data_IF_293793934061
#
_entry.id   IF_293793934061
#
_cell.length_a   1.000
_cell.length_b   1.000
_cell.length_c   1.000
_cell.angle_alpha   90.00
_cell.angle_beta   90.00
_cell.angle_gamma   90.00
#
_symmetry.space_group_name_H-M   'P 1'
#
loop_
_entity.id
_entity.type
_entity.pdbx_description
1 polymer ?
#
# COMPACT_ATOMS: atom_id res chain seq x y z
N UNK A 1 -12.05 -5.03 8.98
CA UNK A 1 -11.26 -5.86 7.57
C UNK A 1 -12.09 -5.38 6.57
N UNK A 2 -12.46 -6.28 6.07
CA UNK A 2 -13.25 -7.04 4.54
C UNK A 2 -14.04 -5.81 4.21
N UNK A 3 -14.88 -5.68 5.33
CA UNK A 3 -15.86 -4.08 5.04
C UNK A 3 -15.13 -2.83 4.56
N UNK A 4 -14.29 -2.80 5.15
CA UNK A 4 -13.29 -1.54 5.39
C UNK A 4 -12.78 -1.55 3.79
N UNK A 5 -12.42 -2.59 3.05
CA UNK A 5 -11.88 -2.80 1.89
C UNK A 5 -13.21 -2.43 0.54
N UNK A 6 -13.78 -3.23 1.06
CA UNK A 6 -15.23 -3.20 -0.01
C UNK A 6 -15.72 -1.58 0.13
N UNK A 7 -15.12 -0.40 0.98
CA UNK A 7 -15.79 0.58 1.06
C UNK A 7 -14.41 1.56 0.55
N UNK A 8 -13.66 0.63 0.25
CA UNK A 8 -12.54 1.71 -0.08
C UNK A 8 -12.73 1.73 -1.65
N UNK A 9 -12.80 0.28 -1.83
CA UNK A 9 -12.95 -0.08 -3.76
C UNK A 9 -13.96 0.78 -4.03
N UNK A 10 -15.03 0.72 -3.50
CA UNK A 10 -16.48 1.58 -3.88
C UNK A 10 -16.19 3.23 -3.87
N UNK A 11 -15.43 3.68 -2.94
CA UNK A 11 -15.27 5.18 -2.63
C UNK A 11 -14.32 5.12 -3.44
N UNK A 12 -13.33 4.60 -4.02
CA UNK A 12 -12.17 4.70 -5.10
C UNK A 12 -12.71 5.03 -6.35
N UNK A 13 -13.93 3.79 -6.76
CA UNK A 13 -14.33 3.73 -7.90
C UNK A 13 -15.40 4.91 -8.36
N UNK A 14 -16.08 5.83 -7.46
CA UNK A 14 -16.68 6.50 -7.50
C UNK A 14 -16.83 8.01 -7.32
N UNK A 15 -15.53 8.24 -6.74
CA UNK A 15 -14.12 9.32 -6.99
C UNK A 15 -14.02 9.09 -8.14
N UNK A 16 -13.15 8.29 -8.82
CA UNK A 16 -12.53 7.77 -10.30
C UNK A 16 -13.64 8.43 -11.52
N UNK A 17 -14.76 7.90 -11.18
CA UNK A 17 -16.09 8.28 -12.28
C UNK A 17 -16.27 9.71 -12.19
N UNK A 18 -16.02 10.38 -10.73
CA UNK A 18 -16.61 11.52 -10.39
C UNK A 18 -15.47 12.69 -11.28
N UNK A 19 -14.45 12.31 -10.85
CA UNK A 19 -13.23 13.62 -10.66
C UNK A 19 -12.91 13.24 -12.72
N UNK A 20 -14.08 12.12 -13.21
CA UNK A 20 -13.41 11.85 -14.89
C UNK A 20 -11.67 11.39 -14.89
N UNK A 21 -11.39 10.75 -14.21
CA UNK A 21 -9.50 10.25 -13.83
C UNK A 21 -10.23 8.57 -14.21
N UNK A 22 -8.96 7.76 -14.59
CA UNK A 22 -9.16 6.52 -14.57
C UNK A 22 -9.16 6.01 -12.82
N UNK A 23 -9.67 4.45 -12.59
CA UNK A 23 -9.91 4.27 -11.52
C UNK A 23 -8.63 3.53 -10.67
N UNK A 24 -7.38 3.09 -11.83
CA UNK A 24 -6.21 3.13 -11.83
C UNK A 24 -5.31 4.27 -11.08
N UNK A 25 -5.70 5.61 -11.62
CA UNK A 25 -5.36 6.75 -10.81
C UNK A 25 -5.41 6.59 -9.46
N UNK A 26 -6.58 6.64 -8.90
CA UNK A 26 -7.56 6.65 -7.73
C UNK A 26 -6.11 5.64 -6.76
N UNK A 27 -6.06 3.95 -7.48
CA UNK A 27 -5.98 3.29 -7.17
C UNK A 27 -4.45 2.98 -6.38
N UNK A 28 -3.59 4.04 -7.58
CA UNK A 28 -2.45 4.08 -7.31
C UNK A 28 -1.79 5.33 -6.50
N UNK A 29 -2.92 6.73 -6.40
CA UNK A 29 -2.98 7.33 -5.39
C UNK A 29 -3.41 7.78 -4.30
N UNK A 30 -4.76 7.49 -3.95
CA UNK A 30 -5.67 7.50 -2.68
C UNK A 30 -5.71 6.13 -2.52
N UNK A 31 -5.85 4.76 -3.24
CA UNK A 31 -5.42 3.87 -2.14
C UNK A 31 -4.27 3.87 -1.73
N UNK A 32 -3.54 3.63 -2.61
CA UNK A 32 -2.09 2.62 -2.50
C UNK A 32 -1.10 3.94 -1.43
N UNK A 33 -1.51 5.97 -1.18
CA UNK A 33 -1.13 6.17 -0.29
C UNK A 33 -1.83 5.55 0.90
N UNK A 34 -3.00 5.78 1.04
CA UNK A 34 -4.12 5.66 2.09
C UNK A 34 -3.45 4.10 3.00
N UNK A 35 -3.33 3.37 2.42
CA UNK A 35 -2.72 2.11 3.06
C UNK A 35 -1.47 1.78 3.69
N UNK A 36 -0.98 2.89 3.18
CA UNK A 36 0.56 2.91 3.33
C UNK A 36 0.78 3.68 4.37
N UNK A 37 -0.37 4.90 4.95
CA UNK A 37 -0.23 6.18 5.63
C UNK A 37 -0.06 5.31 6.92
N UNK A 38 0.03 4.26 7.83
CA UNK A 38 0.18 3.70 9.11
C UNK A 38 1.79 3.30 8.87
N UNK A 39 2.07 2.73 8.07
CA UNK A 39 3.95 2.82 7.83
C UNK A 39 4.54 3.94 7.57
N UNK A 40 3.81 5.19 7.02
CA UNK A 40 4.31 6.53 7.28
C UNK A 40 4.48 6.99 8.32
N UNK A 41 3.30 6.86 8.56
CA UNK A 41 3.27 7.59 10.50
C UNK A 41 4.18 6.79 11.47
N UNK A 42 4.70 5.39 11.46
CA UNK A 42 5.31 4.00 11.98
C UNK A 42 6.74 4.65 12.20
N UNK A 43 6.88 4.90 10.48
CA UNK A 43 8.23 4.97 10.68
C UNK A 43 8.65 6.82 10.64
N UNK A 44 7.71 7.73 10.75
CA UNK A 44 7.89 8.88 10.80
C UNK A 44 8.10 9.15 12.32
N UNK A 45 7.59 8.39 12.90
CA UNK A 45 7.33 8.36 14.51
C UNK A 45 8.95 7.89 15.12
N UNK A 46 8.77 6.95 14.64
CA UNK A 46 10.48 5.89 15.30
C UNK A 46 11.57 6.60 14.79
N UNK A 47 11.46 7.16 13.25
CA UNK A 47 12.83 8.57 13.31
C UNK A 47 12.95 9.63 14.15
N UNK A 48 11.61 10.64 14.65
CA UNK A 48 11.44 11.79 15.31
C UNK A 48 11.61 11.39 16.71
N UNK A 49 11.23 9.88 17.08
CA UNK A 49 12.07 9.48 18.83
C UNK A 49 13.53 9.25 18.76
N UNK A 50 14.32 8.97 17.46
CA UNK A 50 15.28 9.07 17.90
C UNK A 50 16.13 7.31 17.49
N UNK A 51 15.45 6.63 17.13
CA UNK A 51 15.17 5.42 17.06
C UNK A 51 15.30 5.21 15.05
N UNK A 52 15.99 5.41 14.80
CA UNK A 52 16.49 5.25 12.86
C UNK A 52 15.85 3.89 12.46
N UNK A 53 16.36 2.86 13.22
CA UNK A 53 16.70 1.71 13.13
C UNK A 53 15.45 1.32 13.46
N UNK A 54 14.68 1.24 13.59
CA UNK A 54 13.03 1.26 13.65
C UNK A 54 12.17 1.36 12.47
N UNK A 55 12.68 3.04 12.29
CA UNK A 55 11.99 3.35 11.02
C UNK A 55 12.41 2.79 9.65
N UNK A 56 13.70 2.45 9.41
CA UNK A 56 14.36 1.64 8.37
C UNK A 56 13.66 0.43 8.13
N UNK A 57 13.35 -0.47 9.40
CA UNK A 57 13.19 -2.13 9.29
C UNK A 57 11.87 -1.55 9.05
N UNK A 58 10.56 -1.00 9.37
CA UNK A 58 9.51 -1.13 8.97
C UNK A 58 9.39 -0.48 7.57
N UNK A 59 10.17 0.25 7.13
CA UNK A 59 10.10 0.25 5.74
C UNK A 59 10.61 -0.71 4.68
N UNK A 60 11.40 -1.19 5.59
CA UNK A 60 12.28 -2.46 4.25
C UNK A 60 10.79 -3.60 4.91
N UNK A 61 10.63 -4.01 5.97
CA UNK A 61 9.29 -5.06 6.29
C UNK A 61 8.27 -5.17 5.14
N UNK A 62 7.65 -3.56 5.23
CA UNK A 62 6.62 -3.73 4.65
C UNK A 62 6.82 -4.04 3.15
N UNK A 63 7.88 -3.59 2.80
CA UNK A 63 8.05 -4.01 1.00
C UNK A 63 8.55 -5.15 1.10
N UNK A 64 8.79 -6.62 1.90
CA UNK A 64 9.32 -7.68 1.87
C UNK A 64 7.89 -8.74 1.80
N UNK A 65 7.06 -7.74 3.05
CA UNK A 65 5.81 -8.12 3.10
C UNK A 65 5.30 -8.30 1.74
N UNK A 66 4.76 -7.10 1.37
CA UNK A 66 3.83 -7.02 0.28
C UNK A 66 4.79 -7.86 -1.20
N UNK A 67 6.00 -7.86 -1.28
CA UNK A 67 6.06 -8.59 -2.74
C UNK A 67 6.24 -9.98 -2.37
N UNK A 68 6.40 -10.83 -0.85
CA UNK A 68 6.34 -12.11 -0.69
C UNK A 68 5.89 -12.44 -0.19
N UNK A 69 4.65 -11.61 0.03
CA UNK A 69 3.64 -12.46 1.27
C UNK A 69 2.39 -11.78 0.33
N UNK A 70 2.02 -10.72 0.72
CA UNK A 70 1.22 -10.83 -0.35
C UNK A 70 0.57 -10.67 -1.44
N UNK A 71 1.92 -10.40 -2.16
CA UNK A 71 1.62 -10.37 -4.15
C UNK A 71 1.76 -12.29 -4.42
N UNK A 72 2.68 -12.50 -3.06
CA UNK A 72 2.90 -14.41 -3.40
C UNK A 72 1.56 -14.85 -3.54
N UNK A 73 0.38 -14.53 -2.15
CA UNK A 73 -0.61 -15.13 -1.96
C UNK A 73 -1.95 -15.12 -2.48
N UNK A 74 -1.55 -13.59 -3.56
CA UNK A 74 -2.48 -13.41 -4.61
C UNK A 74 -2.24 -13.91 -5.79
N UNK A 75 -0.83 -14.14 -6.49
CA UNK A 75 -0.45 -14.94 -6.97
C UNK A 75 -0.77 -16.66 -7.90
N UNK A 76 -1.21 -17.02 -5.77
CA UNK A 76 -1.07 -18.53 -5.46
C UNK A 76 -3.30 -18.38 -5.81
N UNK A 77 -3.84 -17.53 -5.37
CA UNK A 77 -5.38 -17.63 -5.42
C UNK A 77 -5.72 -17.20 -6.59
N UNK A 78 -5.20 -16.62 -7.53
CA UNK A 78 -5.72 -16.06 -9.06
C UNK A 78 -4.37 -15.52 -9.79
N UNK A 79 -3.87 -16.36 -10.65
CA UNK A 79 -3.24 -15.76 -11.73
C UNK A 79 -3.03 -14.10 -11.98
N UNK A 80 -2.13 -13.33 -11.38
CA UNK A 80 -1.58 -12.12 -11.71
C UNK A 80 -1.51 -11.58 -13.06
N UNK A 81 -2.12 -11.25 -13.87
CA UNK A 81 -1.69 -10.74 -15.18
C UNK A 81 -1.74 -9.24 -15.61
N UNK A 82 -0.35 -9.03 -15.96
CA UNK A 82 0.67 -8.05 -16.11
C UNK A 82 0.81 -7.87 -17.38
N UNK A 83 0.56 -6.47 -18.30
CA UNK A 83 1.29 -6.49 -19.60
C UNK A 83 3.11 -6.61 -19.74
N UNK A 84 3.59 -7.29 -20.41
CA UNK A 84 5.29 -7.17 -20.09
C UNK A 84 6.21 -6.38 -20.42
N UNK A 85 4.82 -4.92 -20.83
CA UNK A 85 5.87 -3.41 -20.67
C UNK A 85 5.45 -3.16 -19.19
N UNK A 86 4.37 -3.11 -19.03
CA UNK A 86 4.28 -2.79 -17.88
C UNK A 86 4.95 -3.70 -16.40
N UNK A 87 4.98 -4.70 -16.38
CA UNK A 87 5.85 -5.96 -15.84
C UNK A 87 7.43 -5.27 -16.04
N UNK A 88 8.00 -5.03 -16.96
CA UNK A 88 9.00 -4.22 -16.93
C UNK A 88 9.65 -2.93 -16.77
N UNK A 89 8.89 -2.43 -16.73
CA UNK A 89 9.38 -0.63 -16.35
C UNK A 89 8.66 -0.86 -14.56
N UNK A 90 7.89 -0.89 -14.35
CA UNK A 90 7.71 -1.09 -12.13
C UNK A 90 8.46 -2.32 -11.91
N UNK A 91 8.78 -3.39 -12.48
CA UNK A 91 10.28 -4.19 -11.78
C UNK A 91 11.37 -3.97 -12.08
N UNK A 92 11.78 -3.19 -13.21
CA UNK A 92 12.94 -2.54 -13.37
C UNK A 92 13.25 -1.10 -12.15
N UNK A 93 12.38 -0.29 -11.79
CA UNK A 93 11.87 0.74 -10.77
C UNK A 93 12.08 0.24 -9.40
N UNK A 94 11.39 -0.83 -9.15
CA UNK A 94 11.15 -1.05 -8.11
C UNK A 94 12.70 -1.82 -7.76
N UNK A 95 13.47 -2.49 -8.54
CA UNK A 95 14.77 -3.04 -8.14
C UNK A 95 15.76 -2.02 -8.65
N UNK A 96 15.52 -0.97 -9.13
CA UNK A 96 16.37 0.42 -8.90
C UNK A 96 16.44 0.69 -7.73
N UNK A 97 15.41 1.03 -7.00
CA UNK A 97 15.19 2.18 -6.19
C UNK A 97 15.43 1.11 -4.81
N UNK A 98 15.37 -0.85 -4.98
CA UNK A 98 15.90 -1.26 -4.10
C UNK A 98 17.33 -1.16 -3.89
N UNK A 99 18.29 -1.17 -5.09
CA UNK A 99 19.52 -1.12 -5.13
C UNK A 99 19.65 -0.11 -4.47
N UNK A 100 19.32 1.53 -4.58
CA UNK A 100 19.60 2.63 -4.66
C UNK A 100 19.52 2.79 -3.10
N UNK A 101 18.40 2.41 -2.35
CA UNK A 101 18.03 2.38 -0.78
C UNK A 101 18.93 1.28 -0.23
N UNK A 102 19.28 0.05 -0.38
CA UNK A 102 20.40 -0.74 -0.14
C UNK A 102 22.02 -0.06 0.11
N UNK A 103 22.43 1.16 -0.94
CA UNK A 103 23.59 1.24 -0.94
C UNK A 103 23.38 2.77 -0.23
N UNK A 104 21.99 3.33 -0.02
CA UNK A 104 22.37 4.24 0.90
C UNK A 104 22.16 3.86 2.83
N UNK A 105 21.44 2.83 2.65
CA UNK A 105 22.10 2.07 4.26
C UNK A 105 23.60 1.61 4.43
N UNK A 106 23.94 1.16 3.52
CA UNK A 106 25.13 1.11 3.67
C UNK A 106 26.47 2.29 3.18
N UNK A 107 25.48 3.65 3.10
CA UNK A 107 26.92 4.14 3.51
C UNK A 107 26.00 4.71 5.23
N UNK A 108 25.56 4.15 5.75
CA UNK A 108 25.40 4.63 7.32
C UNK A 108 24.60 5.69 7.80
N UNK A 109 23.92 6.98 6.80
CA UNK A 109 23.18 7.54 6.88
C UNK A 109 22.41 7.74 5.26
N UNK A 110 20.75 7.69 5.96
CA UNK A 110 19.93 8.50 5.03
C UNK A 110 19.37 9.91 5.64
N UNK A 111 20.24 10.81 4.60
CA UNK A 111 20.66 12.44 5.33
C UNK A 111 19.06 13.06 4.11
N UNK A 112 18.52 14.08 4.39
CA UNK A 112 17.83 15.09 3.81
C UNK A 112 17.69 15.05 2.15
N UNK A 113 18.99 15.28 1.96
CA UNK A 113 19.19 15.22 -0.09
C UNK A 113 18.72 14.02 0.13
N UNK A 114 19.07 12.78 0.13
CA UNK A 114 18.45 11.82 -0.35
C UNK A 114 17.15 11.60 0.10
N UNK A 115 16.68 11.83 1.09
CA UNK A 115 15.00 11.59 1.01
C UNK A 115 14.25 12.92 0.62
N UNK A 116 14.99 13.97 0.02
CA UNK A 116 14.60 14.61 -1.21
C UNK A 116 14.23 14.23 -2.17
N UNK A 117 15.54 13.63 -2.79
CA UNK A 117 15.84 12.95 -3.87
C UNK A 117 15.05 11.84 -4.27
N UNK A 118 14.69 10.95 -3.11
CA UNK A 118 13.76 10.04 -2.96
C UNK A 118 12.00 10.38 -3.34
N UNK A 119 12.17 11.67 -2.75
CA UNK A 119 10.43 11.96 -2.62
C UNK A 119 10.32 12.67 -4.02
N UNK A 120 11.02 13.50 -4.74
CA UNK A 120 11.26 13.65 -6.32
C UNK A 120 11.30 12.54 -7.54
N UNK A 121 12.10 11.54 -6.86
CA UNK A 121 11.85 10.42 -7.85
C UNK A 121 10.34 9.69 -8.00
N UNK A 122 9.93 9.36 -5.97
CA UNK A 122 8.32 9.06 -6.42
C UNK A 122 7.43 9.89 -6.83
N UNK A 123 7.69 11.36 -6.71
CA UNK A 123 6.71 12.17 -7.87
C UNK A 123 6.89 12.10 -8.88
N UNK A 124 7.90 12.24 -9.51
CA UNK A 124 8.40 11.69 -11.18
C UNK A 124 7.74 10.09 -11.76
N UNK A 125 8.13 9.26 -10.99
CA UNK A 125 7.83 7.87 -11.09
C UNK A 125 6.16 7.95 -10.92
N UNK A 126 5.25 8.37 -9.60
CA UNK A 126 3.57 8.79 -10.31
C UNK A 126 3.61 9.20 -11.35
N UNK A 127 4.13 10.23 -11.83
CA UNK A 127 3.66 11.32 -13.06
C UNK A 127 4.28 10.26 -14.11
N UNK A 128 4.84 9.89 -14.38
CA UNK A 128 5.23 8.89 -15.65
C UNK A 128 4.32 7.83 -15.83
N UNK A 129 3.97 7.13 -14.34
CA UNK A 129 3.20 5.96 -15.05
C UNK A 129 1.34 6.27 -15.09
N UNK A 130 1.31 7.50 -14.52
CA UNK A 130 -0.03 8.04 -15.05
C UNK A 130 -0.16 8.78 -16.07
N UNK A 131 0.89 9.78 -16.89
CA UNK A 131 1.00 9.89 -18.25
C UNK A 131 1.34 8.43 -19.36
N UNK A 132 1.68 7.67 -18.61
CA UNK A 132 2.09 6.27 -19.56
C UNK A 132 0.67 5.34 -19.56
N UNK A 133 -0.27 5.28 -18.46
CA UNK A 133 -1.33 4.28 -18.30
C UNK A 133 -2.35 5.45 -18.53
N UNK A 134 -2.24 6.74 -18.84
CA UNK A 134 -3.30 8.26 -19.62
C UNK A 134 -3.64 7.68 -21.26
N UNK A 135 -2.54 7.12 -21.89
CA UNK A 135 -2.92 6.90 -23.25
C UNK A 135 -3.00 4.76 -23.31
N UNK A 136 -3.04 3.70 -22.53
CA UNK A 136 -3.29 2.80 -22.84
C UNK A 136 -4.06 2.38 -21.72
N UNK A 137 -5.33 1.74 -22.72
CA UNK A 137 -6.44 0.74 -22.15
C UNK A 137 -5.70 -0.16 -21.14
N UNK A 138 -5.18 -0.30 -19.81
CA UNK A 138 -4.63 -0.80 -19.12
C UNK A 138 -5.13 -1.83 -18.68
N UNK A 139 -5.06 -3.20 -18.59
CA UNK A 139 -5.56 -4.35 -17.98
C UNK A 139 -6.04 -4.27 -16.51
N UNK A 140 -5.27 -3.56 -16.01
CA UNK A 140 -5.32 -3.02 -14.76
C UNK A 140 -6.82 -2.24 -14.43
N UNK A 141 -7.07 -0.79 -15.25
CA UNK A 141 -7.78 -0.60 -15.46
C UNK A 141 -9.04 -1.07 -15.69
N UNK A 142 -8.93 -2.10 -16.96
CA UNK A 142 -10.18 -3.11 -17.45
C UNK A 142 -10.86 -3.44 -15.69
N UNK A 143 -9.86 -4.09 -15.18
CA UNK A 143 -10.39 -4.58 -13.97
C UNK A 143 -11.06 -3.80 -13.03
N UNK A 144 -10.61 -2.37 -12.79
CA UNK A 144 -11.52 -2.34 -11.34
C UNK A 144 -12.73 -1.17 -12.40
N UNK A 145 -12.32 -1.16 -13.73
CA UNK A 145 -13.94 -1.47 -14.31
C UNK A 145 -14.52 -2.05 -14.54
N UNK A 146 -14.47 -2.99 -14.31
CA UNK A 146 -15.04 -4.12 -14.44
C UNK A 146 -15.70 -4.45 -12.69
N UNK A 147 -15.00 -4.27 -12.38
CA UNK A 147 -15.06 -4.31 -10.68
C UNK A 147 -16.37 -3.09 -10.39
N UNK A 148 -16.04 -1.98 -10.65
CA UNK A 148 -16.94 -1.12 -11.01
C UNK A 148 -18.35 -1.27 -11.44
N UNK A 149 -17.91 -1.95 -12.54
CA UNK A 149 -19.54 -2.26 -13.23
C UNK A 149 -20.94 -3.35 -12.11
N UNK A 150 -20.19 -4.34 -11.51
CA UNK A 150 -21.00 -4.56 -10.72
C UNK A 150 -20.95 -4.19 -9.11
N UNK A 151 -20.50 -3.04 -8.91
CA UNK A 151 -20.73 -2.35 -8.15
C UNK A 151 -22.18 -1.65 -7.89
N UNK A 152 -23.07 -1.38 -7.32
CA UNK A 152 -24.05 -0.23 -7.18
C UNK A 152 -23.61 1.09 -7.38
N UNK A 153 -23.79 1.47 -8.52
CA UNK A 153 -23.35 3.23 -8.97
C UNK A 153 -24.28 3.71 -7.38
N UNK A 154 -23.01 4.56 -6.67
CA UNK A 154 -23.32 5.09 -4.82
C UNK A 154 -24.22 6.28 -5.48
N UNK A 155 -24.80 6.40 -4.82
CA UNK A 155 -26.19 7.28 -4.91
C UNK A 155 -25.19 8.39 -4.04
N UNK A 156 -25.12 9.91 -5.07
CA UNK A 156 -24.63 10.95 -4.36
C UNK A 156 -23.40 11.49 -3.96
N UNK A 157 -23.07 12.79 -4.01
CA UNK A 157 -22.67 13.89 -4.33
C UNK A 157 -21.02 13.16 -3.66
N UNK A 158 -19.53 14.18 -4.70
CA UNK A 158 -19.01 13.30 -4.41
C UNK A 158 -18.27 13.27 -2.82
N UNK A 159 -18.76 14.37 -1.88
CA UNK A 159 -18.90 14.13 -0.17
C UNK A 159 -18.99 12.66 0.27
N UNK A 160 -19.93 12.08 -0.68
CA UNK A 160 -20.02 10.61 0.14
C UNK A 160 -19.06 9.52 -0.49
N UNK A 161 -18.81 9.89 -1.82
CA UNK A 161 -17.93 9.44 -1.93
C UNK A 161 -16.05 9.15 -1.30
N UNK A 162 -15.94 10.51 -1.04
CA UNK A 162 -15.02 10.79 -0.28
C UNK A 162 -14.94 9.90 1.18
N UNK A 163 -15.95 10.36 1.45
CA UNK A 163 -16.86 9.50 3.11
C UNK A 163 -16.61 8.17 3.04
N UNK A 164 -16.50 7.11 1.86
CA UNK A 164 -16.74 6.09 1.57
C UNK A 164 -15.32 5.59 2.24
N UNK A 165 -14.77 6.09 1.04
CA UNK A 165 -13.24 5.58 0.98
C UNK A 165 -12.91 6.47 2.64
N UNK A 166 -12.75 6.97 3.23
CA UNK A 166 -12.56 7.69 4.29
C UNK A 166 -12.38 6.30 5.50
N UNK A 167 -13.85 6.29 5.13
CA UNK A 167 -14.45 5.07 6.13
C UNK A 167 -13.85 3.63 6.03
N UNK A 168 -13.55 3.30 4.86
CA UNK A 168 -12.69 2.33 4.67
C UNK A 168 -11.47 2.23 4.99
N UNK A 169 -10.58 3.26 4.90
CA UNK A 169 -9.50 3.15 5.36
C UNK A 169 -9.19 3.18 6.69
N UNK A 170 -10.30 3.90 7.18
CA UNK A 170 -10.23 4.18 8.86
C UNK A 170 -10.51 2.36 9.23
N UNK A 171 -11.73 2.05 8.64
CA UNK A 171 -12.21 0.39 9.10
C UNK A 171 -10.89 -0.55 8.62
N UNK A 172 -9.89 -0.36 8.05
CA UNK A 172 -9.01 -0.85 7.36
C UNK A 172 -7.60 -0.67 9.03
N UNK A 173 -7.70 0.28 8.68
CA UNK A 173 -6.45 0.57 9.52
C UNK A 173 -6.78 0.37 11.36
N UNK A 174 -8.28 0.62 12.04
CA UNK A 174 -8.73 0.20 12.91
C UNK A 174 -8.71 -1.38 13.35
N UNK A 175 -8.87 -1.97 11.88
CA UNK A 175 -9.34 -3.27 11.61
C UNK A 175 -7.97 -4.29 12.10
N UNK A 176 -6.74 -3.60 11.27
CA UNK A 176 -5.37 -4.35 11.31
C UNK A 176 -5.21 -4.27 12.48
N UNK A 177 -5.00 -3.04 13.51
CA UNK A 177 -4.67 -3.24 14.78
C UNK A 177 -5.59 -3.87 15.93
N UNK A 178 -6.75 -4.09 15.83
CA UNK A 178 -7.47 -4.83 16.81
C UNK A 178 -7.23 -6.19 16.27
N UNK A 179 -6.89 -6.76 15.10
CA UNK A 179 -6.35 -8.36 14.72
C UNK A 179 -5.31 -8.08 15.13
N UNK A 180 -4.21 -7.50 15.03
CA UNK A 180 -2.54 -7.63 15.52
C UNK A 180 -2.75 -7.78 17.13
N UNK A 181 -3.62 -7.01 17.87
CA UNK A 181 -3.29 -7.10 19.67
C UNK A 181 -3.95 -7.97 19.33
N UNK A 182 -5.18 -8.89 19.47
CA UNK A 182 -5.41 -9.75 19.38
C UNK A 182 -4.72 -10.87 19.21
N UNK A 183 -4.03 -10.98 18.01
CA UNK A 183 -2.66 -11.87 17.35
C UNK A 183 -1.51 -11.91 18.28
N UNK A 184 -1.17 -10.82 18.82
CA UNK A 184 -0.30 -10.85 19.71
C UNK A 184 -0.72 -11.71 21.01
N UNK A 185 -1.80 -10.97 21.86
CA UNK A 185 -2.19 -11.59 22.95
C UNK A 185 -2.28 -13.41 23.23
N UNK A 186 -3.02 -13.71 22.19
CA UNK A 186 -2.68 -15.14 21.77
C UNK A 186 -1.50 -15.71 21.71
N UNK A 187 -0.79 -15.44 21.24
CA UNK A 187 0.91 -15.64 20.77
C UNK A 187 1.53 -15.58 22.34
N UNK A 188 1.07 -14.76 22.84
CA UNK A 188 2.15 -14.90 24.70
C UNK A 188 1.15 -15.67 24.90
N UNK A 189 -0.36 -15.90 25.28
CA UNK A 189 -1.25 -17.11 25.61
C UNK A 189 -0.44 -18.54 25.28
N UNK A 190 0.44 -18.76 24.16
CA UNK A 190 0.91 -19.73 23.84
C UNK A 190 2.47 -20.21 24.36
N UNK A 191 3.07 -18.65 24.57
CA UNK A 191 4.14 -18.74 25.19
C UNK A 191 5.11 -18.52 23.99
N UNK A 192 5.08 -17.78 22.50
CA UNK A 192 5.36 -17.44 21.37
C UNK A 192 6.50 -16.20 22.31
N UNK A 193 7.74 -16.30 21.95
CA UNK A 193 8.71 -14.93 22.49
C UNK A 193 8.21 -13.64 21.74
N UNK A 194 8.60 -12.54 22.50
CA UNK A 194 8.24 -11.61 22.08
C UNK A 194 8.76 -11.28 20.59
N UNK A 195 10.21 -11.58 20.71
CA UNK A 195 10.75 -11.30 19.58
C UNK A 195 10.25 -11.75 18.69
N UNK A 196 9.89 -13.28 18.34
CA UNK A 196 8.68 -14.04 17.43
C UNK A 196 8.18 -12.73 17.12
N UNK A 197 6.79 -12.81 18.02
CA UNK A 197 5.95 -11.91 17.60
C UNK A 197 6.12 -11.06 16.95
N UNK A 198 7.57 -10.00 17.27
CA UNK A 198 7.37 -8.55 16.48
C UNK A 198 8.12 -8.81 15.17
N UNK A 199 8.79 -9.88 14.98
CA UNK A 199 9.36 -10.28 13.91
C UNK A 199 8.56 -11.04 12.75
N UNK A 200 7.63 -11.67 13.20
CA UNK A 200 6.20 -11.58 12.26
C UNK A 200 5.02 -11.58 12.26
N UNK A 201 4.06 -11.78 13.69
CA UNK A 201 2.62 -11.52 13.80
C UNK A 201 2.62 -9.60 13.82
N UNK A 202 3.64 -8.73 13.98
CA UNK A 202 3.57 -7.55 13.85
C UNK A 202 3.72 -6.62 12.23
N UNK A 203 4.62 -7.63 11.87
CA UNK A 203 5.32 -6.66 10.82
C UNK A 203 4.17 -7.27 9.49
N UNK A 204 3.73 -9.01 9.87
CA UNK A 204 2.27 -8.87 9.05
C UNK A 204 1.51 -7.77 9.16
N UNK A 205 1.34 -7.47 10.47
CA UNK A 205 -0.44 -6.64 10.72
C UNK A 205 -0.27 -5.55 10.35
N UNK A 206 1.44 -5.01 10.25
CA UNK A 206 1.20 -3.40 9.75
C UNK A 206 0.26 -3.14 8.26
N UNK A 207 0.83 -4.62 7.34
CA UNK A 207 0.26 -5.00 6.39
C UNK A 207 -0.76 -5.09 5.56
N UNK A 208 -1.82 -5.55 6.79
CA UNK A 208 -3.14 -6.29 6.28
C UNK A 208 -3.99 -5.03 5.70
N UNK A 209 -4.07 -4.00 5.99
CA UNK A 209 -4.47 -3.24 5.24
C UNK A 209 -4.62 -3.25 3.44
N UNK A 210 -3.12 -4.06 3.61
CA UNK A 210 -3.00 -3.81 1.91
C UNK A 210 -3.48 -5.28 1.31
N UNK A 211 -3.71 -6.39 2.35
CA UNK A 211 -3.99 -7.39 1.89
C UNK A 211 -5.26 -7.50 1.36
N UNK A 212 -6.33 -6.49 2.03
CA UNK A 212 -7.61 -6.91 2.14
C UNK A 212 -8.54 -6.17 0.86
#
# INVERSE_FOLDING_TARGET
MLLGGDLVVRGAVAIAHRLNVSPLLIGLTLVGFGTSLPELMTSLQAALAGAPGISVGNVVGSNICNILLILGIAALLRPVTATPAAFRRDGAVVLAVTVIGIALMLLGEVGRLAGGAMLVGLAAYVYFTYRAEAGAHSPAAAVLEGEAELLPQPPGRLAVALGLLAAGLVALVFGSGLLVDAAVELARLVGVSETVIGLTVVAIGTSLPELV
#
